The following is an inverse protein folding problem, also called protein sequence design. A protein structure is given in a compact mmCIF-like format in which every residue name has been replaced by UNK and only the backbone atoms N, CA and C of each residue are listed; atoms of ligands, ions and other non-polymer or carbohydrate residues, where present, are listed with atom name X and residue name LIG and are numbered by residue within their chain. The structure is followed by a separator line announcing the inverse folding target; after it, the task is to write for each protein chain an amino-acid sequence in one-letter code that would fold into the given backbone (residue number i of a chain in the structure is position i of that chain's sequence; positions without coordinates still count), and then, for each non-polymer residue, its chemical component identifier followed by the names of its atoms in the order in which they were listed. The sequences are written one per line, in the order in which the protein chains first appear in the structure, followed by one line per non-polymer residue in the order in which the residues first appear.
data_IF_549567486603
#
_entry.id   IF_549567486603
#
_cell.length_a   1.000
_cell.length_b   1.000
_cell.length_c   1.000
_cell.angle_alpha   90.00
_cell.angle_beta   90.00
_cell.angle_gamma   90.00
#
_symmetry.space_group_name_H-M   'P 1'
#
loop_
_entity.id
_entity.type
_entity.pdbx_description
1 polymer ?
#
# COMPACT_ATOMS: atom_id res chain seq x y z
N UNK A 1 -23.52 -15.48 23.92
CA UNK A 1 -23.13 -14.64 22.68
C UNK A 1 -22.26 -15.40 21.47
N UNK A 2 -22.58 -16.06 20.58
CA UNK A 2 -21.76 -16.96 19.51
C UNK A 2 -20.60 -16.50 19.04
N UNK A 3 -19.88 -16.27 18.47
CA UNK A 3 -18.60 -16.31 17.87
C UNK A 3 -19.04 -16.22 16.51
N UNK A 4 -18.69 -15.19 15.75
CA UNK A 4 -18.85 -15.43 13.97
C UNK A 4 -18.01 -16.35 13.27
N UNK A 5 -18.13 -17.21 12.01
CA UNK A 5 -17.81 -17.97 11.41
C UNK A 5 -16.30 -16.98 11.40
N UNK A 6 -15.16 -17.66 11.51
CA UNK A 6 -13.79 -16.89 11.12
C UNK A 6 -13.37 -15.32 12.15
N UNK A 7 -14.07 -15.31 13.00
CA UNK A 7 -13.66 -14.72 14.18
C UNK A 7 -13.67 -15.45 15.53
N UNK A 8 -13.74 -14.27 16.55
CA UNK A 8 -13.89 -14.72 17.85
C UNK A 8 -14.31 -13.94 18.62
N UNK A 9 -14.93 -13.76 19.76
CA UNK A 9 -15.48 -12.32 20.93
C UNK A 9 -13.96 -12.37 21.70
N UNK A 10 -13.86 -11.26 21.77
CA UNK A 10 -12.77 -10.70 22.48
C UNK A 10 -12.64 -11.05 24.24
N UNK A 11 -14.06 -10.81 24.59
CA UNK A 11 -14.21 -11.01 26.15
C UNK A 11 -15.26 -11.92 26.27
N UNK A 12 -15.01 -12.86 27.12
CA UNK A 12 -16.02 -13.80 27.84
C UNK A 12 -16.45 -13.33 28.82
N UNK A 13 -17.66 -12.88 28.89
CA UNK A 13 -18.39 -12.56 29.98
C UNK A 13 -19.45 -13.95 30.64
N UNK A 14 -18.74 -15.04 31.13
CA UNK A 14 -19.58 -15.83 31.81
C UNK A 14 -20.54 -16.39 30.82
N UNK A 15 -21.93 -16.93 31.52
CA UNK A 15 -22.76 -17.41 31.00
C UNK A 15 -24.18 -16.95 30.85
N UNK A 16 -24.21 -15.42 31.59
CA UNK A 16 -25.14 -14.57 31.23
C UNK A 16 -24.87 -13.34 31.34
N UNK A 17 -25.20 -12.37 30.31
CA UNK A 17 -24.92 -11.22 30.11
C UNK A 17 -26.28 -10.30 30.64
N UNK A 18 -25.66 -9.23 31.87
CA UNK A 18 -27.25 -7.89 31.91
C UNK A 18 -26.71 -7.21 31.06
N UNK A 19 -28.08 -6.07 31.29
CA UNK A 19 -28.46 -4.68 30.64
C UNK A 19 -27.27 -3.99 30.55
N UNK A 20 -26.66 -3.11 29.76
CA UNK A 20 -25.75 -2.26 29.81
C UNK A 20 -24.17 -3.10 29.50
N UNK A 21 -24.05 -4.70 29.48
CA UNK A 21 -23.07 -5.42 29.02
C UNK A 21 -22.60 -5.32 27.68
N UNK A 22 -21.22 -5.12 27.29
CA UNK A 22 -21.22 -4.64 25.95
C UNK A 22 -20.01 -6.45 25.58
N UNK A 23 -20.36 -6.59 24.28
CA UNK A 23 -19.32 -7.89 23.84
C UNK A 23 -18.60 -7.19 22.64
N UNK A 24 -17.27 -7.48 22.61
CA UNK A 24 -16.49 -7.19 21.06
C UNK A 24 -16.09 -8.46 20.56
N UNK A 25 -16.31 -8.01 19.42
CA UNK A 25 -16.00 -9.34 18.37
C UNK A 25 -14.88 -8.81 17.27
N UNK A 26 -13.61 -9.82 17.03
CA UNK A 26 -12.98 -9.81 15.75
C UNK A 26 -12.82 -10.62 15.17
N UNK A 27 -11.97 -10.52 13.67
CA UNK A 27 -11.69 -11.28 12.38
C UNK A 27 -10.80 -11.58 12.74
N UNK A 28 -10.29 -12.90 12.29
CA UNK A 28 -9.15 -13.82 11.95
C UNK A 28 -8.76 -13.24 11.38
N UNK A 29 -7.38 -13.04 10.98
CA UNK A 29 -6.60 -12.38 10.04
C UNK A 29 -7.24 -13.04 8.78
N UNK A 30 -6.82 -11.92 7.61
CA UNK A 30 -7.32 -12.18 6.13
C UNK A 30 -8.66 -11.89 6.05
N UNK A 31 -9.76 -11.30 7.02
CA UNK A 31 -11.11 -11.46 6.99
C UNK A 31 -11.41 -10.07 7.66
N UNK A 32 -12.21 -9.49 6.87
CA UNK A 32 -12.75 -8.00 7.30
C UNK A 32 -14.11 -8.06 7.77
N UNK A 33 -14.68 -7.41 8.81
CA UNK A 33 -15.52 -7.12 9.60
C UNK A 33 -17.12 -6.75 9.13
N UNK A 34 -18.00 -7.34 8.71
CA UNK A 34 -19.07 -6.83 8.60
C UNK A 34 -20.19 -6.30 9.37
N UNK A 35 -20.69 -5.66 9.86
CA UNK A 35 -21.41 -5.00 10.90
C UNK A 35 -20.97 -4.60 11.90
N UNK A 36 -21.67 -4.39 13.26
CA UNK A 36 -21.30 -3.63 14.44
C UNK A 36 -20.17 -4.59 15.34
N UNK A 37 -18.66 -4.31 15.35
CA UNK A 37 -17.87 -4.63 16.08
C UNK A 37 -17.97 -5.28 18.21
N UNK A 38 -19.15 -4.40 18.27
CA UNK A 38 -19.64 -4.37 19.40
C UNK A 38 -20.68 -4.50 19.37
N UNK A 39 -21.74 -5.28 20.61
CA UNK A 39 -23.32 -5.26 20.91
C UNK A 39 -23.09 -5.13 22.08
N UNK A 40 -24.28 -4.44 22.31
CA UNK A 40 -25.04 -4.55 24.16
C UNK A 40 -25.83 -5.41 24.38
N UNK A 41 -25.75 -5.78 25.24
CA UNK A 41 -27.56 -6.33 25.76
C UNK A 41 -27.87 -5.55 26.76
N UNK A 42 -29.49 -5.44 26.31
CA UNK A 42 -30.49 -3.96 26.69
C UNK A 42 -30.76 -4.67 27.75
N UNK A 43 -31.46 -3.87 28.43
CA UNK A 43 -32.51 -4.25 29.77
C UNK A 43 -33.55 -4.82 29.50
N UNK A 44 -34.01 -5.29 27.95
CA UNK A 44 -34.76 -6.16 27.40
C UNK A 44 -34.62 -7.35 27.50
N UNK A 45 -33.41 -8.06 28.04
CA UNK A 45 -32.24 -9.22 27.69
C UNK A 45 -32.47 -9.58 26.07
N UNK A 46 -32.30 -8.16 24.93
CA UNK A 46 -32.19 -8.62 23.58
C UNK A 46 -30.79 -7.98 23.50
N UNK A 47 -29.89 -8.66 22.42
CA UNK A 47 -29.21 -7.58 21.78
C UNK A 47 -29.04 -6.64 21.27
N UNK A 48 -28.41 -5.09 21.34
CA UNK A 48 -28.62 -4.50 20.38
C UNK A 48 -28.74 -4.47 18.61
N UNK A 49 -27.99 -5.26 18.01
CA UNK A 49 -27.90 -6.22 16.83
C UNK A 49 -27.71 -7.67 16.86
N UNK A 50 -26.96 -8.18 15.58
CA UNK A 50 -26.81 -9.61 15.40
C UNK A 50 -25.37 -9.54 15.36
N UNK A 51 -25.13 -10.85 16.27
CA UNK A 51 -23.47 -11.13 15.48
C UNK A 51 -23.07 -10.59 13.83
N UNK A 52 -21.48 -9.94 14.23
CA UNK A 52 -21.01 -9.19 12.90
C UNK A 52 -20.36 -10.59 12.20
N UNK A 53 -20.36 -10.54 10.49
CA UNK A 53 -19.91 -11.32 9.45
C UNK A 53 -18.52 -11.19 9.65
N UNK A 54 -17.42 -11.99 9.79
CA UNK A 54 -16.16 -12.30 9.10
C UNK A 54 -16.52 -12.35 7.79
N UNK A 55 -15.82 -11.82 6.41
CA UNK A 55 -15.66 -12.18 5.24
C UNK A 55 -14.44 -11.92 4.81
N UNK A 56 -13.84 -13.09 3.57
CA UNK A 56 -12.42 -12.61 3.46
C UNK A 56 -12.18 -11.51 3.06
N UNK A 57 -10.79 -10.41 2.68
CA UNK A 57 -10.42 -9.96 2.84
C UNK A 57 -9.06 -9.40 2.01
N UNK A 58 -8.69 -8.70 1.60
CA UNK A 58 -7.03 -8.13 1.40
C UNK A 58 -6.87 -7.54 2.82
N UNK A 59 -5.71 -7.86 3.01
CA UNK A 59 -5.04 -6.81 4.07
C UNK A 59 -4.44 -5.34 3.01
N UNK A 60 -4.33 -4.10 3.60
CA UNK A 60 -3.29 -3.06 2.76
C UNK A 60 -2.59 -3.42 2.19
N UNK A 61 -1.76 -3.62 1.08
CA UNK A 61 -1.18 -3.90 0.44
C UNK A 61 0.11 -3.43 0.87
N UNK A 62 1.56 -4.19 1.37
CA UNK A 62 2.60 -3.92 1.85
C UNK A 62 3.15 -2.80 1.08
N UNK A 63 2.97 -1.79 0.76
CA UNK A 63 3.81 -0.94 -0.23
C UNK A 63 5.47 -0.64 0.11
N UNK A 64 6.06 -1.21 -0.80
CA UNK A 64 7.65 -0.92 -0.51
C UNK A 64 8.01 0.06 -1.74
N UNK A 65 9.65 0.04 -1.52
CA UNK A 65 10.37 0.72 -2.92
C UNK A 65 10.34 1.77 -3.73
N UNK A 66 9.36 2.95 -2.75
CA UNK A 66 8.98 4.14 -3.97
C UNK A 66 7.65 3.77 -4.57
N UNK A 67 7.20 2.76 -4.64
CA UNK A 67 5.52 2.65 -5.45
C UNK A 67 4.80 3.60 -4.90
N UNK A 68 3.69 4.10 -5.26
CA UNK A 68 2.63 4.88 -4.62
C UNK A 68 1.20 4.35 -5.22
N UNK A 69 0.14 4.24 -4.42
CA UNK A 69 -1.17 3.58 -4.48
C UNK A 69 -2.21 5.07 -5.16
N UNK A 70 -2.71 4.83 -5.87
CA UNK A 70 -3.68 5.85 -6.54
C UNK A 70 -5.04 5.35 -6.81
N UNK A 71 -5.37 4.78 -6.20
CA UNK A 71 -6.68 4.15 -5.75
C UNK A 71 -6.88 4.75 -4.42
N UNK A 72 -8.13 4.78 -4.00
CA UNK A 72 -8.13 4.72 -2.62
C UNK A 72 -7.62 3.85 -1.74
N UNK A 73 -7.07 4.31 -0.38
CA UNK A 73 -6.10 3.63 0.45
C UNK A 73 -7.30 3.03 1.50
N UNK A 74 -7.23 2.02 1.53
CA UNK A 74 -7.97 1.36 2.65
C UNK A 74 -7.28 0.12 3.15
N UNK A 75 -7.69 0.42 4.92
CA UNK A 75 -7.11 -0.89 5.61
C UNK A 75 -7.44 -2.57 5.29
N UNK A 76 -8.30 -2.81 5.01
CA UNK A 76 -8.97 -3.90 3.92
C UNK A 76 -9.82 -3.52 2.43
N UNK A 77 -9.68 -4.45 1.24
CA UNK A 77 -10.36 -4.43 -0.10
C UNK A 77 -11.01 -6.26 -0.21
N UNK A 78 -12.52 -5.49 -0.25
CA UNK A 78 -13.25 -6.75 -0.68
C UNK A 78 -13.03 -7.42 -2.02
N UNK A 79 -13.11 -8.52 -2.28
CA UNK A 79 -13.09 -9.52 -3.41
C UNK A 79 -13.51 -8.88 -4.19
N UNK A 80 -12.39 -8.42 -5.52
CA UNK A 80 -12.75 -8.06 -6.41
C UNK A 80 -12.59 -6.61 -6.35
N UNK A 81 -11.81 -6.20 -5.99
CA UNK A 81 -11.61 -4.43 -5.05
C UNK A 81 -10.29 -4.57 -5.80
N UNK A 82 -9.71 -3.38 -6.48
CA UNK A 82 -8.43 -3.21 -7.05
C UNK A 82 -7.52 -1.98 -6.42
N UNK A 83 -6.01 -2.58 -6.87
CA UNK A 83 -5.19 -1.48 -6.05
C UNK A 83 -4.16 -1.35 -7.23
N UNK A 84 -4.46 0.11 -8.19
CA UNK A 84 -3.31 0.66 -8.76
C UNK A 84 -1.86 1.29 -8.33
N UNK A 85 -0.79 1.52 -8.93
CA UNK A 85 0.22 1.61 -8.68
C UNK A 85 1.08 2.69 -9.80
N UNK A 86 1.69 3.56 -9.04
CA UNK A 86 2.59 4.24 -10.03
C UNK A 86 4.06 4.31 -9.54
N UNK A 87 5.18 4.61 -9.97
CA UNK A 87 6.01 4.59 -9.55
C UNK A 87 6.53 6.35 -9.83
N UNK A 88 7.37 6.91 -9.05
CA UNK A 88 8.37 8.56 -8.60
C UNK A 88 8.31 8.75 -10.51
N UNK A 89 8.51 10.03 -10.67
CA UNK A 89 9.65 10.36 -11.94
C UNK A 89 10.87 9.49 -11.96
N UNK A 90 11.27 9.33 -13.07
CA UNK A 90 12.39 9.07 -12.80
C UNK A 90 12.92 6.88 -12.72
N UNK A 91 11.68 6.38 -12.40
CA UNK A 91 11.73 4.77 -11.69
C UNK A 91 10.17 4.21 -12.79
N UNK A 92 10.43 2.93 -13.29
CA UNK A 92 10.18 2.43 -13.76
C UNK A 92 9.43 1.29 -12.76
N UNK A 93 7.99 1.19 -13.25
CA UNK A 93 7.62 -0.04 -12.26
C UNK A 93 7.52 -1.57 -13.02
N UNK A 94 7.74 -2.27 -12.30
CA UNK A 94 8.56 -3.37 -11.96
C UNK A 94 7.44 -4.66 -11.64
N UNK A 95 6.96 -5.58 -12.05
CA UNK A 95 5.85 -6.11 -11.79
C UNK A 95 4.39 -5.72 -12.11
N UNK A 96 3.18 -6.12 -11.53
CA UNK A 96 1.63 -5.50 -11.98
C UNK A 96 1.30 -4.07 -11.49
N UNK A 97 0.96 -3.23 -12.47
CA UNK A 97 0.58 -1.84 -12.21
C UNK A 97 -0.65 -2.05 -11.53
N UNK A 98 -1.06 -2.79 -11.19
CA UNK A 98 -2.58 -3.14 -10.69
C UNK A 98 -2.63 -4.89 -10.01
N UNK A 99 -3.21 -4.60 -9.03
CA UNK A 99 -3.55 -5.75 -7.98
C UNK A 99 -5.04 -5.71 -7.97
N UNK A 100 -5.81 -7.14 -7.85
CA UNK A 100 -7.07 -7.51 -7.39
C UNK A 100 -6.72 -8.52 -6.19
N UNK A 101 -8.19 -8.40 -5.61
CA UNK A 101 -8.22 -9.01 -4.50
C UNK A 101 -9.42 -9.88 -4.95
N UNK A 102 -8.71 -11.30 -5.01
CA UNK A 102 -9.17 -12.34 -5.60
C UNK A 102 -9.46 -13.40 -4.38
N UNK A 103 -10.21 -14.12 -4.64
CA UNK A 103 -10.75 -15.29 -3.35
C UNK A 103 -9.81 -15.66 -2.00
N UNK A 104 -9.94 -15.84 -0.82
CA UNK A 104 -9.40 -15.96 0.43
C UNK A 104 -8.47 -14.75 0.71
N UNK A 105 -9.27 -13.97 0.50
CA UNK A 105 -8.70 -12.69 0.48
C UNK A 105 -7.00 -12.26 0.31
N UNK A 106 -6.23 -12.49 -1.09
CA UNK A 106 -4.88 -12.71 -1.44
C UNK A 106 -5.16 -11.57 -2.35
N UNK A 107 -4.47 -11.07 -2.60
CA UNK A 107 -4.13 -10.28 -3.81
C UNK A 107 -3.36 -10.69 -5.01
N UNK A 108 -3.55 -10.81 -6.15
CA UNK A 108 -4.09 -11.44 -7.38
C UNK A 108 -1.98 -11.60 -8.06
N UNK A 109 -1.20 -10.59 -7.20
CA UNK A 109 -0.23 -10.60 -7.96
C UNK A 109 0.38 -9.72 -6.24
N UNK A 110 1.80 -9.80 -6.78
CA UNK A 110 3.09 -8.94 -5.54
C UNK A 110 2.41 -7.55 -5.99
N UNK A 111 2.85 -6.80 -4.77
CA UNK A 111 3.02 -5.39 -4.78
C UNK A 111 4.14 -4.79 -5.96
N UNK A 112 4.03 -4.09 -6.86
CA UNK A 112 5.29 -3.86 -8.09
C UNK A 112 6.15 -2.88 -6.93
N UNK A 113 7.57 -3.23 -7.43
CA UNK A 113 8.86 -2.29 -7.28
C UNK A 113 8.86 -1.27 -8.23
N UNK A 114 9.39 -0.21 -7.54
CA UNK A 114 9.96 0.66 -8.52
C UNK A 114 11.78 1.25 -8.17
N UNK A 115 11.76 0.60 -9.86
CA UNK A 115 13.59 1.00 -10.42
C UNK A 115 13.91 1.85 -11.17
N UNK A 116 15.19 2.47 -10.73
CA UNK A 116 15.91 3.93 -11.99
C UNK A 116 15.45 2.93 -13.17
N UNK A 117 15.36 4.20 -14.21
CA UNK A 117 15.23 3.73 -15.15
C UNK A 117 16.47 3.74 -15.71
N UNK A 118 17.20 2.63 -16.34
CA UNK A 118 18.76 2.40 -16.96
C UNK A 118 19.06 3.83 -17.64
N UNK A 119 20.56 4.05 -17.51
CA UNK A 119 20.93 5.25 -17.68
C UNK A 119 20.84 5.43 -19.20
N UNK A 120 19.84 6.32 -19.80
CA UNK A 120 19.96 6.87 -21.38
C UNK A 120 21.09 7.20 -21.73
N UNK A 121 21.68 6.23 -22.90
CA UNK A 121 22.97 6.53 -23.67
C UNK A 121 22.81 8.01 -24.07
N UNK A 122 21.87 8.79 -24.24
CA UNK A 122 21.48 10.45 -24.30
C UNK A 122 21.98 10.84 -23.32
N UNK A 123 21.57 10.97 -22.42
CA UNK A 123 22.67 11.49 -20.85
C UNK A 123 24.01 11.28 -20.90
N UNK A 124 24.38 10.25 -21.69
CA UNK A 124 25.93 10.28 -21.30
C UNK A 124 26.67 11.09 -22.88
N UNK A 125 25.78 10.83 -23.90
CA UNK A 125 26.50 11.97 -25.09
C UNK A 125 26.05 13.70 -24.39
N UNK A 126 25.48 13.85 -24.13
CA UNK A 126 25.49 15.23 -23.38
C UNK A 126 26.27 15.59 -22.54
N UNK A 127 26.63 14.82 -21.83
CA UNK A 127 27.51 14.88 -20.77
C UNK A 127 29.19 15.17 -21.60
N UNK A 128 29.24 14.42 -22.24
CA UNK A 128 30.35 14.39 -23.10
C UNK A 128 30.55 15.40 -23.82
N UNK A 129 29.62 16.11 -24.49
CA UNK A 129 29.46 17.24 -25.58
C UNK A 129 30.00 18.31 -24.36
N UNK A 130 29.46 18.43 -23.34
CA UNK A 130 30.13 19.61 -22.86
C UNK A 130 31.30 19.36 -21.93
N UNK A 131 32.12 18.75 -22.02
CA UNK A 131 33.89 18.53 -21.24
C UNK A 131 34.13 18.36 -23.07
N UNK A 132 33.93 18.30 -23.86
CA UNK A 132 34.62 18.85 -25.19
C UNK A 132 35.01 20.52 -25.20
N UNK A 133 33.59 21.37 -24.93
CA UNK A 133 33.78 22.51 -25.14
C UNK A 133 34.83 23.36 -24.17
N UNK A 134 34.23 22.97 -22.54
CA UNK A 134 35.39 23.27 -21.68
C UNK A 134 36.89 23.08 -22.08
N UNK A 135 37.07 22.57 -22.90
CA UNK A 135 38.83 22.51 -23.30
C UNK A 135 39.88 23.30 -24.28
N UNK A 136 38.18 24.28 -25.17
CA UNK A 136 38.76 25.27 -26.20
C UNK A 136 38.80 26.58 -25.55
N UNK A 137 38.24 27.15 -24.31
CA UNK A 137 38.36 28.29 -23.63
C UNK A 137 40.08 28.99 -22.64
N UNK A 138 40.54 27.46 -22.52
CA UNK A 138 41.73 28.15 -21.82
C UNK A 138 43.15 27.82 -22.84
N UNK A 139 42.80 28.23 -24.07
CA UNK A 139 44.31 28.72 -24.85
C UNK A 139 44.47 29.39 -24.86
N UNK A 140 45.25 30.01 -23.81
CA UNK A 140 46.01 31.89 -23.89
C UNK A 140 47.35 32.05 -24.81
N UNK A 141 47.13 33.13 -25.61
CA UNK A 141 47.84 32.78 -26.40
C UNK A 141 48.96 33.33 -25.44
N UNK A 142 49.95 33.18 -25.86
CA UNK A 142 51.52 33.71 -25.61
C UNK A 142 51.90 34.45 -26.57
N UNK A 143 51.85 35.87 -25.76
CA UNK A 143 52.67 37.10 -26.29
C UNK A 143 54.38 36.71 -26.88
N UNK A 144 54.15 36.44 -28.04
CA UNK A 144 55.74 36.96 -27.93
C UNK A 144 56.46 38.35 -28.17
N UNK A 145 57.77 38.10 -27.31
CA UNK A 145 58.92 39.77 -27.41
C UNK A 145 59.27 39.75 -28.62
N UNK A 146 59.17 40.76 -29.40
CA UNK A 146 60.45 41.80 -29.88
C UNK A 146 60.13 43.14 -29.78
N UNK A 147 62.09 42.84 -29.18
CA UNK A 147 62.80 44.04 -29.46
C UNK A 147 62.74 44.91 -30.79
N UNK A 148 62.97 46.07 -31.11
CA UNK A 148 63.92 46.89 -31.36
C UNK A 148 63.26 48.42 -31.44
#
# INVERSE_FOLDING_TARGET
MPAPENGYVESEHGSQYRGGQQVQFACRPDHMMLGAAVLECLDNDHWSGTVPECVPACQYPSVRDGARILSRVNYFYRINETVSFECPEGFQLRGSPMIQCVAKGRWSAAVPRCQPFAPSTSSFHERRLRRHHRRWQLATPVAAHRSL
#
